data_IF_951960976845
#
_entry.id   IF_951960976845
#
_cell.length_a   1.000
_cell.length_b   1.000
_cell.length_c   1.000
_cell.angle_alpha   90.00
_cell.angle_beta   90.00
_cell.angle_gamma   90.00
#
_symmetry.space_group_name_H-M   'P 1'
#
loop_
_entity.id
_entity.type
_entity.pdbx_description
1 polymer ?
#
# COMPACT_ATOMS: atom_id res chain seq x y z
N UNK A 1 27.95 -5.51 -17.59
CA UNK A 1 27.63 -4.13 -18.00
C UNK A 1 27.83 -3.17 -19.04
N UNK A 2 28.74 -3.17 -19.33
CA UNK A 2 29.33 -2.31 -20.89
C UNK A 2 28.91 -2.62 -21.95
N UNK A 3 27.70 -4.00 -21.89
CA UNK A 3 27.08 -3.72 -23.09
C UNK A 3 26.04 -3.58 -23.49
N UNK A 4 25.64 -2.79 -22.23
CA UNK A 4 23.98 -2.33 -22.39
C UNK A 4 24.83 -0.56 -22.74
N UNK A 5 24.34 0.22 -23.64
CA UNK A 5 24.37 1.58 -24.08
C UNK A 5 23.72 2.39 -22.94
N UNK A 6 24.10 3.47 -22.96
CA UNK A 6 24.29 4.18 -21.43
C UNK A 6 22.70 5.18 -21.31
N UNK A 7 22.10 5.24 -22.72
CA UNK A 7 20.85 5.98 -22.80
C UNK A 7 20.36 4.60 -22.43
N UNK A 8 20.23 3.52 -22.60
CA UNK A 8 19.15 2.52 -22.13
C UNK A 8 19.34 2.30 -20.48
N UNK A 9 20.43 2.66 -19.92
CA UNK A 9 20.38 2.19 -18.58
C UNK A 9 19.20 3.10 -17.56
N UNK A 10 19.04 2.60 -16.34
CA UNK A 10 18.28 3.05 -15.31
C UNK A 10 18.77 4.49 -14.76
N UNK A 11 18.51 5.36 -14.71
CA UNK A 11 18.51 6.73 -14.47
C UNK A 11 19.56 6.62 -13.23
N UNK A 12 19.32 5.62 -11.92
CA UNK A 12 19.45 5.60 -10.58
C UNK A 12 20.43 4.27 -10.39
N UNK A 13 21.77 3.84 -11.27
CA UNK A 13 22.33 3.50 -11.63
C UNK A 13 23.10 3.34 -10.63
N UNK A 14 23.55 2.34 -9.67
CA UNK A 14 24.35 1.78 -8.46
C UNK A 14 24.94 0.46 -8.89
N UNK A 15 26.65 1.11 -8.47
CA UNK A 15 27.54 0.16 -8.74
C UNK A 15 27.32 -0.94 -7.87
N UNK A 16 27.38 -1.67 -7.69
CA UNK A 16 27.60 -2.77 -6.60
C UNK A 16 28.73 -2.57 -5.75
N UNK A 17 29.38 -2.30 -4.57
CA UNK A 17 30.12 -2.52 -3.95
C UNK A 17 30.48 -2.47 -2.91
N UNK A 18 31.56 -2.61 -1.78
CA UNK A 18 31.32 -2.91 -0.71
C UNK A 18 31.06 -1.28 -0.12
N UNK A 19 31.22 -0.18 -0.70
CA UNK A 19 30.62 1.26 0.31
C UNK A 19 29.24 1.87 -0.25
N UNK A 20 28.71 0.89 -1.26
CA UNK A 20 27.92 1.09 -1.65
C UNK A 20 26.32 1.58 -1.24
N UNK A 21 26.27 2.51 -1.01
CA UNK A 21 24.53 3.36 -0.43
C UNK A 21 23.13 2.65 -1.03
N UNK A 22 22.94 1.65 -0.51
CA UNK A 22 21.94 0.85 -0.91
C UNK A 22 20.63 1.90 -0.73
N UNK A 23 19.45 2.27 -1.36
CA UNK A 23 18.62 2.76 -1.49
C UNK A 23 16.80 2.08 -1.72
N UNK A 24 16.18 2.66 -0.62
CA UNK A 24 15.08 1.89 -1.12
C UNK A 24 15.03 1.92 -2.50
N UNK A 25 14.17 1.03 -3.43
CA UNK A 25 14.03 1.29 -4.78
C UNK A 25 12.47 0.50 -5.46
N UNK A 26 11.94 0.53 -6.27
CA UNK A 26 10.83 0.29 -6.43
C UNK A 26 10.93 -0.97 -7.40
N UNK A 27 10.26 -1.83 -7.34
CA UNK A 27 10.21 -3.25 -8.06
C UNK A 27 9.44 -4.15 -7.92
N UNK A 28 8.76 -4.18 -8.67
CA UNK A 28 7.49 -4.89 -9.55
C UNK A 28 6.36 -4.02 -8.62
N UNK A 29 6.12 -2.55 -8.87
CA UNK A 29 5.62 -1.86 -8.06
C UNK A 29 5.78 -1.92 -6.66
N UNK A 30 6.17 -2.38 -5.83
CA UNK A 30 6.50 -2.94 -4.57
C UNK A 30 7.81 -2.04 -4.12
N UNK A 31 8.47 -1.73 -2.88
CA UNK A 31 9.00 -0.74 -2.38
C UNK A 31 9.87 -2.27 -1.76
N UNK A 32 11.42 -2.09 -2.40
CA UNK A 32 12.49 -3.00 -1.62
C UNK A 32 13.70 -2.36 -1.32
N UNK A 33 14.02 -2.72 -0.10
CA UNK A 33 15.37 -2.31 0.58
C UNK A 33 16.40 -3.21 0.17
N UNK A 34 17.50 -2.67 -0.28
CA UNK A 34 18.07 -3.59 -0.92
C UNK A 34 19.18 -3.89 -0.10
N UNK A 35 19.41 -3.34 0.93
CA UNK A 35 20.33 -2.92 2.28
C UNK A 35 19.99 -4.29 2.70
N UNK A 36 18.68 -4.50 3.48
CA UNK A 36 18.04 -5.44 4.10
C UNK A 36 17.81 -6.76 3.57
N UNK A 37 17.58 -6.30 1.83
CA UNK A 37 17.20 -7.50 0.67
C UNK A 37 15.45 -7.83 1.64
N UNK A 38 14.79 -7.08 1.38
CA UNK A 38 13.44 -7.04 2.10
C UNK A 38 12.33 -6.23 1.25
N UNK A 39 11.26 -6.34 1.49
CA UNK A 39 10.14 -5.66 0.68
C UNK A 39 9.33 -5.05 1.81
N UNK A 40 9.49 -3.11 1.77
CA UNK A 40 8.88 -2.53 2.75
C UNK A 40 7.85 -1.81 1.88
N UNK A 41 6.51 -1.89 2.87
CA UNK A 41 5.28 -1.46 2.84
C UNK A 41 4.96 0.14 3.94
N UNK A 42 4.91 0.96 3.06
CA UNK A 42 4.70 2.09 3.89
C UNK A 42 2.82 2.23 4.11
N UNK A 43 2.92 2.71 5.84
CA UNK A 43 1.90 2.44 6.72
C UNK A 43 1.35 3.55 6.65
N UNK A 44 2.05 4.82 6.29
CA UNK A 44 1.41 6.21 6.25
C UNK A 44 0.49 6.15 5.46
N UNK A 45 -0.77 6.91 5.43
CA UNK A 45 -2.47 6.91 4.80
C UNK A 45 -2.70 8.60 4.46
N UNK A 46 -1.70 9.38 3.89
CA UNK A 46 -2.06 10.56 3.17
C UNK A 46 -2.92 10.82 3.22
N UNK A 47 -4.21 9.89 2.32
CA UNK A 47 -5.13 9.98 2.01
C UNK A 47 -6.49 9.73 2.41
N UNK A 48 -6.05 9.30 3.72
CA UNK A 48 -7.26 8.56 4.85
C UNK A 48 -7.18 9.82 5.79
N UNK A 49 -8.88 9.99 6.24
CA UNK A 49 -9.12 10.95 7.33
C UNK A 49 -8.37 10.11 9.01
N UNK A 50 -7.95 11.24 9.43
CA UNK A 50 -7.06 10.95 10.95
C UNK A 50 -7.98 10.48 11.76
N UNK A 51 -9.42 10.72 11.75
CA UNK A 51 -10.15 10.33 12.33
C UNK A 51 -10.58 8.85 12.20
N UNK A 52 -10.74 8.48 10.89
CA UNK A 52 -11.24 7.42 10.52
C UNK A 52 -9.44 6.02 10.64
N UNK A 53 -8.71 6.67 10.58
CA UNK A 53 -7.35 5.64 11.30
C UNK A 53 -7.26 5.49 12.82
N UNK A 54 -8.33 6.68 13.70
CA UNK A 54 -8.05 6.46 15.10
C UNK A 54 -9.46 5.64 15.54
N UNK A 55 -10.17 5.36 14.50
CA UNK A 55 -11.67 4.72 14.87
C UNK A 55 -12.73 6.13 15.80
N UNK A 56 -12.71 7.33 15.20
CA UNK A 56 -13.30 8.34 16.10
C UNK A 56 -14.53 8.86 15.35
N UNK A 57 -14.51 8.18 13.53
CA UNK A 57 -15.70 8.24 12.77
C UNK A 57 -15.31 6.92 12.20
N UNK A 58 -17.16 6.84 11.46
CA UNK A 58 -17.30 5.49 11.32
C UNK A 58 -17.09 5.93 9.36
N UNK A 59 -16.52 4.98 8.65
CA UNK A 59 -15.98 5.59 7.45
C UNK A 59 -17.37 5.58 6.62
N UNK A 60 -17.56 6.13 5.18
CA UNK A 60 -18.07 5.89 4.18
C UNK A 60 -17.42 4.46 3.25
N UNK A 61 -18.39 4.10 2.23
CA UNK A 61 -18.09 3.09 1.32
C UNK A 61 -16.49 3.78 0.82
N UNK A 62 -17.16 4.71 0.08
CA UNK A 62 -15.72 5.37 -0.91
C UNK A 62 -13.98 5.50 0.67
N UNK A 63 -14.29 6.09 1.88
CA UNK A 63 -13.33 5.91 2.41
C UNK A 63 -12.81 4.72 2.98
N UNK A 64 -13.93 3.92 2.94
CA UNK A 64 -13.15 2.19 3.47
C UNK A 64 -12.41 1.53 2.00
N UNK A 65 -12.79 1.97 1.23
CA UNK A 65 -12.17 1.45 -0.47
C UNK A 65 -11.24 2.20 -0.39
N UNK A 66 -11.04 2.99 -0.28
CA UNK A 66 -9.50 4.06 -0.46
C UNK A 66 -8.43 3.57 -0.11
N UNK A 67 -9.05 3.42 2.54
CA UNK A 67 -8.34 2.89 2.99
C UNK A 67 -7.76 1.37 2.32
N UNK A 68 -8.67 0.21 1.68
CA UNK A 68 -8.35 -0.97 1.68
C UNK A 68 -6.97 -1.07 0.66
N UNK A 69 -7.85 -0.11 -0.22
CA UNK A 69 -6.85 -0.37 -1.70
C UNK A 69 -5.47 0.58 -1.54
N UNK A 70 -5.37 1.38 -0.61
CA UNK A 70 -4.27 1.64 -0.60
C UNK A 70 -3.08 1.10 -0.46
N UNK A 71 -3.11 -0.38 -0.05
CA UNK A 71 -2.39 -1.34 0.18
C UNK A 71 -1.95 -2.27 -0.84
N UNK A 72 -0.78 -1.68 -1.94
CA UNK A 72 -0.50 -2.40 -3.25
C UNK A 72 0.20 -3.47 -2.20
N UNK A 73 -0.36 -4.81 -2.85
CA UNK A 73 0.37 -6.72 -2.79
C UNK A 73 -0.43 -7.40 -3.90
N UNK A 74 0.20 -7.37 -4.95
CA UNK A 74 0.15 -8.56 -5.84
C UNK A 74 0.63 -9.37 -5.60
N UNK A 75 1.35 -9.59 -4.83
CA UNK A 75 1.73 -11.10 -4.34
C UNK A 75 1.00 -12.01 -2.77
N UNK A 76 0.51 -10.70 -2.61
CA UNK A 76 -0.25 -10.75 -0.86
C UNK A 76 0.63 -11.19 0.35
N UNK A 77 1.90 -10.74 0.12
CA UNK A 77 2.48 -10.83 1.42
C UNK A 77 2.07 -10.12 2.47
N UNK A 78 1.42 -9.45 2.52
CA UNK A 78 0.83 -8.74 4.04
C UNK A 78 -0.88 -8.76 3.62
N UNK A 79 -1.68 -9.61 2.81
CA UNK A 79 -2.68 -9.89 3.19
C UNK A 79 -3.73 -10.76 4.50
N UNK A 80 -2.54 -10.86 5.74
CA UNK A 80 -3.09 -11.01 6.69
C UNK A 80 -3.20 -10.03 7.74
N UNK A 81 -2.62 -8.30 7.02
CA UNK A 81 -2.96 -7.62 7.90
C UNK A 81 -4.27 -6.40 7.19
N UNK A 82 -4.56 -7.06 5.72
CA UNK A 82 -5.86 -5.90 5.16
C UNK A 82 -6.98 -6.48 4.79
N UNK A 83 -6.92 -8.15 5.14
CA UNK A 83 -7.93 -9.34 5.29
C UNK A 83 -9.36 -8.85 5.92
N UNK A 84 -8.81 -8.53 6.93
CA UNK A 84 -10.22 -7.84 8.17
C UNK A 84 -10.50 -6.92 7.29
N UNK A 85 -10.02 -5.70 6.74
CA UNK A 85 -10.23 -4.48 6.12
C UNK A 85 -11.23 -4.75 4.78
N UNK A 86 -10.56 -6.09 4.22
CA UNK A 86 -11.13 -6.25 2.66
C UNK A 86 -12.71 -6.94 3.52
N UNK A 87 -12.39 -7.99 4.28
CA UNK A 87 -14.03 -8.24 4.91
C UNK A 87 -15.15 -7.41 4.88
N UNK A 88 -14.89 -6.36 5.86
CA UNK A 88 -15.57 -5.54 6.34
C UNK A 88 -15.86 -4.64 5.03
N UNK A 89 -15.27 -4.12 4.16
CA UNK A 89 -15.71 -3.77 2.86
C UNK A 89 -16.16 -4.79 1.75
N UNK A 90 -16.21 -5.74 1.90
CA UNK A 90 -17.52 -7.06 1.27
C UNK A 90 -18.55 -6.64 1.98
N UNK A 91 -18.62 -6.74 3.36
CA UNK A 91 -19.85 -6.92 4.26
C UNK A 91 -20.87 -5.56 4.26
N UNK A 92 -19.89 -4.27 3.86
CA UNK A 92 -20.43 -3.06 4.00
C UNK A 92 -21.02 -2.85 2.24
N UNK A 93 -20.59 -3.57 1.17
CA UNK A 93 -20.62 -3.35 0.37
C UNK A 93 -22.50 -4.23 -0.14
N UNK A 94 -22.42 -5.52 0.58
CA UNK A 94 -24.28 -5.95 0.42
C UNK A 94 -25.22 -4.93 1.40
N UNK A 95 -24.77 -4.03 1.69
CA UNK A 95 -25.62 -2.67 2.67
C UNK A 95 -25.81 -2.28 1.55
N UNK A 96 -27.72 -1.67 1.96
CA UNK A 96 -27.99 -0.87 1.02
C UNK A 96 -27.27 1.21 1.03
N UNK A 97 -26.84 1.26 1.65
CA UNK A 97 -25.77 2.76 1.84
C UNK A 97 -25.50 3.19 0.81
N UNK A 98 -25.38 4.45 0.61
CA UNK A 98 -25.42 4.60 -0.72
C UNK A 98 -23.27 4.94 -0.67
N UNK A 99 -22.25 5.14 -1.94
CA UNK A 99 -21.00 5.36 -1.22
C UNK A 99 -20.54 6.75 -0.37
N UNK A 100 -21.08 7.76 0.01
CA UNK A 100 -20.88 8.96 0.82
C UNK A 100 -21.81 9.12 2.16
N UNK A 101 -22.65 7.82 2.04
CA UNK A 101 -22.97 7.52 3.74
C UNK A 101 -22.14 6.61 4.28
N UNK A 102 -22.40 6.84 5.42
CA UNK A 102 -21.47 6.02 6.70
C UNK A 102 -22.17 4.61 6.60
N UNK A 103 -20.69 3.78 6.62
CA UNK A 103 -21.08 2.08 6.66
C UNK A 103 -22.14 2.17 8.13
N UNK A 104 -22.89 0.98 8.49
CA UNK A 104 -23.48 0.30 9.68
C UNK A 104 -22.35 0.03 10.77
N UNK A 105 -22.86 0.87 11.56
CA UNK A 105 -21.52 0.73 12.75
C UNK A 105 -21.27 -0.63 13.40
N UNK A 106 -22.46 -1.47 13.16
CA UNK A 106 -22.13 -2.73 13.71
C UNK A 106 -20.93 -3.80 12.95
N UNK A 107 -20.40 -2.91 11.55
CA UNK A 107 -19.96 -3.44 10.41
C UNK A 107 -17.87 -2.79 11.68
N UNK A 108 -18.34 -1.73 12.14
CA UNK A 108 -16.72 -1.04 12.33
C UNK A 108 -16.11 -1.31 13.72
#
# INVERSE_FOLDING_TARGET
MKSLPPDLRAKNLVELSEEAELSTERVLGLLWDAENDCFVFKTNYPKVKEEILKAEKVPTKREMASLVMSVYDPLGLVVHFTIKGRIIFQEAWTTKSDWDEEIPAELF
#
